data_IF_600650651476
#
_entry.id   IF_600650651476
#
_cell.length_a   1.000
_cell.length_b   1.000
_cell.length_c   1.000
_cell.angle_alpha   90.00
_cell.angle_beta   90.00
_cell.angle_gamma   90.00
#
_symmetry.space_group_name_H-M   'P 1'
#
loop_
_entity.id
_entity.type
_entity.pdbx_description
1 polymer ?
#
# COMPACT_ATOMS: atom_id res chain seq x y z
N UNK A 1 -40.04 18.73 50.78
CA UNK A 1 -40.25 18.93 48.97
C UNK A 1 -40.26 20.01 48.53
N UNK A 2 -39.24 19.20 47.51
CA UNK A 2 -38.85 19.14 46.10
C UNK A 2 -38.88 20.26 45.28
N UNK A 3 -37.80 20.40 44.05
CA UNK A 3 -37.47 19.16 43.02
C UNK A 3 -36.20 20.16 42.49
N UNK A 4 -34.82 18.67 42.54
CA UNK A 4 -34.04 19.00 41.41
C UNK A 4 -34.89 18.84 40.11
N UNK A 5 -34.76 20.08 39.09
CA UNK A 5 -34.92 19.84 37.20
C UNK A 5 -33.77 19.89 37.00
N UNK A 6 -33.05 19.48 36.16
CA UNK A 6 -32.02 19.58 35.01
C UNK A 6 -32.56 20.36 33.72
N UNK A 7 -31.48 21.03 33.02
CA UNK A 7 -31.46 21.36 31.80
C UNK A 7 -30.11 21.30 30.87
N UNK A 8 -30.38 20.38 30.19
CA UNK A 8 -29.41 20.25 28.94
C UNK A 8 -28.69 21.38 28.50
N UNK A 9 -27.49 20.70 28.10
CA UNK A 9 -27.05 21.35 26.78
C UNK A 9 -26.59 22.81 26.33
N UNK A 10 -25.28 23.27 26.64
CA UNK A 10 -24.41 23.92 25.40
C UNK A 10 -22.74 23.42 25.41
N UNK A 11 -22.84 22.56 24.33
CA UNK A 11 -21.57 22.78 23.95
C UNK A 11 -21.29 23.83 22.75
N UNK A 12 -20.41 24.72 23.61
CA UNK A 12 -20.03 25.56 23.11
C UNK A 12 -19.12 25.14 21.51
N UNK A 13 -19.95 25.08 20.11
CA UNK A 13 -19.40 25.14 19.18
C UNK A 13 -18.03 26.36 19.09
N UNK A 14 -17.12 26.78 19.58
CA UNK A 14 -16.13 27.59 19.04
C UNK A 14 -15.72 27.48 17.47
N UNK A 15 -16.40 28.30 16.59
CA UNK A 15 -16.09 28.24 15.44
C UNK A 15 -14.63 28.64 14.85
N UNK A 16 -13.96 28.13 15.58
CA UNK A 16 -12.45 28.38 14.49
C UNK A 16 -12.00 28.23 13.42
N UNK A 17 -11.68 29.19 12.61
CA UNK A 17 -11.76 29.82 11.16
C UNK A 17 -10.48 28.56 10.72
N UNK A 18 -10.31 28.68 9.36
CA UNK A 18 -9.40 27.54 8.71
C UNK A 18 -8.17 27.65 9.51
N UNK A 19 -7.39 26.51 9.95
CA UNK A 19 -6.11 25.96 10.91
C UNK A 19 -5.47 26.05 9.81
N UNK A 20 -4.81 27.41 8.79
CA UNK A 20 -3.58 27.18 7.96
C UNK A 20 -2.78 26.33 8.38
N UNK A 21 -2.59 25.09 8.78
CA UNK A 21 -1.25 24.19 8.90
C UNK A 21 -0.21 24.43 7.75
N UNK A 22 0.11 25.25 7.58
CA UNK A 22 1.37 25.44 6.56
C UNK A 22 2.49 25.00 7.24
N UNK A 23 2.17 23.66 7.17
CA UNK A 23 3.18 22.62 7.29
C UNK A 23 3.99 22.38 6.19
N UNK A 24 5.28 23.35 5.93
CA UNK A 24 6.39 22.80 5.02
C UNK A 24 6.64 21.77 5.02
N UNK A 25 5.75 20.43 5.28
CA UNK A 25 6.37 19.09 4.73
C UNK A 25 7.57 18.73 3.85
N UNK A 26 8.63 18.52 4.32
CA UNK A 26 9.91 18.34 3.59
C UNK A 26 9.36 17.25 2.51
N UNK A 27 9.34 17.53 1.24
CA UNK A 27 8.97 16.70 0.07
C UNK A 27 10.05 15.62 0.29
N UNK A 28 9.73 14.58 0.43
CA UNK A 28 10.66 13.57 -0.18
C UNK A 28 10.80 13.05 -1.28
N UNK A 29 11.97 12.79 -1.57
CA UNK A 29 12.18 12.29 -3.08
C UNK A 29 11.43 11.06 -3.26
N UNK A 30 11.17 10.33 -4.21
CA UNK A 30 10.21 9.57 -4.63
C UNK A 30 10.91 7.81 -5.14
N UNK A 31 12.54 8.25 -4.31
CA UNK A 31 13.61 7.38 -4.25
C UNK A 31 14.33 7.68 -3.59
N UNK A 32 14.42 7.10 -2.51
CA UNK A 32 16.16 7.59 -1.64
C UNK A 32 17.25 6.21 -1.03
N UNK A 33 18.35 6.51 -1.62
CA UNK A 33 19.43 5.15 -1.30
C UNK A 33 20.22 5.25 -0.14
N UNK A 34 20.69 4.07 0.09
CA UNK A 34 20.95 3.88 1.55
C UNK A 34 22.36 2.63 1.47
N UNK A 35 23.22 2.66 1.87
CA UNK A 35 24.01 1.59 1.83
C UNK A 35 24.03 0.60 2.93
N UNK A 36 24.11 -0.66 2.85
CA UNK A 36 24.23 -1.96 3.79
C UNK A 36 25.07 -1.36 4.73
N UNK A 37 25.06 -0.66 5.80
CA UNK A 37 25.69 -0.26 6.60
C UNK A 37 25.52 -0.13 8.21
N UNK A 38 26.16 0.50 9.29
CA UNK A 38 25.46 0.38 10.16
C UNK A 38 24.89 1.83 10.46
N UNK A 39 25.41 2.77 9.87
CA UNK A 39 25.04 4.47 9.35
C UNK A 39 23.80 4.11 8.13
N UNK A 40 23.71 2.88 7.15
CA UNK A 40 22.42 3.14 6.36
C UNK A 40 21.20 2.47 6.97
N UNK A 41 21.22 1.55 8.24
CA UNK A 41 20.84 0.95 8.88
C UNK A 41 19.80 2.50 10.00
N UNK A 42 20.77 2.75 10.39
CA UNK A 42 20.30 4.12 11.41
C UNK A 42 19.63 4.97 10.60
N UNK A 43 19.80 5.22 9.51
CA UNK A 43 19.03 6.36 8.51
C UNK A 43 17.73 5.55 7.88
N UNK A 44 17.77 4.27 7.81
CA UNK A 44 16.83 3.63 7.37
C UNK A 44 15.46 3.54 9.05
N UNK A 45 16.14 3.64 10.24
CA UNK A 45 15.14 3.42 11.10
C UNK A 45 14.28 4.60 11.45
N UNK A 46 15.25 6.08 11.05
CA UNK A 46 14.88 7.39 11.00
C UNK A 46 13.64 7.43 9.86
N UNK A 47 14.01 7.24 8.74
CA UNK A 47 13.10 7.27 7.96
C UNK A 47 11.82 6.58 7.79
N UNK A 48 11.75 5.50 8.62
CA UNK A 48 10.85 4.25 9.14
C UNK A 48 10.13 5.02 9.99
N UNK A 49 10.18 5.90 11.29
CA UNK A 49 9.91 6.48 11.99
C UNK A 49 9.12 7.90 11.21
N UNK A 50 9.73 8.40 10.08
CA UNK A 50 9.02 9.90 9.84
C UNK A 50 8.16 9.21 8.89
N UNK A 51 8.36 8.50 7.72
CA UNK A 51 7.27 7.84 7.19
C UNK A 51 6.04 7.31 7.56
N UNK A 52 6.27 6.65 8.36
CA UNK A 52 4.94 5.46 9.13
C UNK A 52 4.30 6.53 10.05
N UNK A 53 4.45 7.60 10.51
CA UNK A 53 4.12 8.38 10.96
C UNK A 53 2.39 9.27 10.44
N UNK A 54 1.42 8.74 11.02
CA UNK A 54 -0.01 9.44 10.81
C UNK A 54 -0.18 10.54 11.88
N UNK A 55 0.16 11.74 11.69
CA UNK A 55 0.23 12.80 12.32
C UNK A 55 -1.76 12.85 11.87
N UNK A 56 -2.35 12.06 12.76
CA UNK A 56 -3.75 12.39 12.80
C UNK A 56 -4.13 13.08 11.82
N UNK A 57 -4.26 12.60 10.00
CA UNK A 57 -5.24 13.61 9.28
C UNK A 57 -6.83 12.91 9.44
N UNK A 58 -7.46 14.26 9.74
CA UNK A 58 -9.23 14.08 9.76
C UNK A 58 -9.43 13.20 8.54
N UNK A 59 -10.23 12.36 8.52
CA UNK A 59 -10.94 11.14 7.42
C UNK A 59 -11.12 11.79 6.37
N UNK A 60 -11.81 12.85 6.20
CA UNK A 60 -11.46 14.18 4.76
C UNK A 60 -10.63 14.15 4.09
N UNK A 61 -9.66 14.67 5.01
CA UNK A 61 -8.33 15.32 5.16
C UNK A 61 -6.99 14.26 4.20
N UNK A 62 -7.64 12.65 5.34
CA UNK A 62 -6.32 11.48 4.68
C UNK A 62 -6.89 10.88 3.25
N UNK A 63 -7.82 11.04 2.20
CA UNK A 63 -8.50 10.53 1.27
C UNK A 63 -7.51 11.61 0.20
N UNK A 64 -7.40 13.10 0.45
CA UNK A 64 -6.61 13.91 0.03
C UNK A 64 -5.11 13.83 0.14
N UNK A 65 -5.16 13.14 1.50
CA UNK A 65 -3.25 12.84 1.53
C UNK A 65 -3.11 11.48 0.34
N UNK A 66 -4.21 10.32 0.49
CA UNK A 66 -3.67 9.28 0.11
C UNK A 66 -4.01 9.42 -1.71
N UNK A 67 -4.36 11.14 -2.43
CA UNK A 67 -4.77 10.75 -3.41
C UNK A 67 -3.18 12.04 -4.25
N UNK A 68 -2.23 12.59 -3.30
CA UNK A 68 -1.41 13.57 -3.64
C UNK A 68 -0.25 12.73 -4.04
N UNK A 69 0.17 13.40 -4.78
CA UNK A 69 1.69 13.19 -5.49
C UNK A 69 2.54 13.29 -3.75
N UNK A 70 3.15 12.31 -3.41
CA UNK A 70 3.89 11.93 -2.23
C UNK A 70 3.36 11.05 -1.40
N UNK A 71 2.34 10.54 -1.18
CA UNK A 71 2.17 9.10 -0.29
C UNK A 71 3.79 8.71 -0.15
N UNK A 72 3.43 8.90 1.03
CA UNK A 72 4.49 8.26 2.34
C UNK A 72 4.80 6.63 1.21
N UNK A 73 3.84 5.52 1.35
CA UNK A 73 3.73 4.24 0.75
C UNK A 73 4.50 4.13 -0.47
N UNK A 74 4.61 5.06 -1.33
CA UNK A 74 5.34 5.03 -2.35
C UNK A 74 6.43 5.65 -2.48
N UNK A 75 6.94 5.92 -1.71
CA UNK A 75 8.54 6.22 -1.87
C UNK A 75 9.15 4.66 -1.31
N UNK A 76 10.21 5.00 -2.64
CA UNK A 76 11.15 3.33 -2.40
C UNK A 76 12.25 3.89 -1.87
N UNK A 77 12.57 3.09 -0.92
CA UNK A 77 13.77 3.31 0.63
C UNK A 77 14.17 2.23 -0.53
N UNK A 78 15.71 2.33 -1.57
CA UNK A 78 16.69 1.70 -1.95
C UNK A 78 17.73 1.23 -0.70
N UNK A 79 18.04 -0.17 -0.60
CA UNK A 79 19.45 -0.40 0.38
C UNK A 79 20.17 -1.37 -0.40
N UNK A 80 20.98 -1.24 -0.83
CA UNK A 80 21.72 -1.87 -2.12
C UNK A 80 20.97 -3.13 -2.45
N UNK A 81 19.96 -3.04 -3.67
CA UNK A 81 19.30 -3.02 -4.19
C UNK A 81 17.88 -3.86 -3.76
N UNK A 82 17.69 -3.60 -2.26
CA UNK A 82 16.58 -4.31 -1.72
C UNK A 82 15.64 -2.77 -1.83
N UNK A 83 14.26 -3.14 -2.50
CA UNK A 83 13.37 -1.54 -2.15
C UNK A 83 12.65 -1.97 -0.99
N UNK A 84 12.56 -1.04 -0.03
CA UNK A 84 11.57 -1.13 1.31
C UNK A 84 10.55 0.20 0.74
N UNK A 85 9.09 -0.74 1.36
CA UNK A 85 8.27 0.86 1.40
C UNK A 85 7.82 0.33 2.87
N UNK A 86 7.36 2.15 3.33
CA UNK A 86 7.42 2.17 4.67
C UNK A 86 5.50 2.08 4.71
N UNK A 87 4.81 1.03 5.90
CA UNK A 87 3.73 0.66 5.89
C UNK A 87 3.26 2.05 6.95
N UNK A 88 1.78 2.51 6.50
CA UNK A 88 0.89 3.20 7.46
C UNK A 88 0.83 2.63 8.80
N UNK A 89 1.09 2.40 10.21
CA UNK A 89 1.20 1.96 11.36
C UNK A 89 0.70 3.00 12.64
N UNK A 90 0.27 2.32 13.52
CA UNK A 90 0.52 2.63 14.74
C UNK A 90 1.62 2.65 15.98
N UNK A 91 1.86 3.04 17.03
CA UNK A 91 2.66 2.98 17.35
C UNK A 91 3.22 1.91 18.04
N UNK A 92 2.17 0.51 17.90
CA UNK A 92 2.81 -0.72 18.05
C UNK A 92 3.69 -1.51 17.45
N UNK A 93 3.14 -1.56 16.27
CA UNK A 93 3.42 -1.80 14.98
C UNK A 93 4.89 -1.53 14.41
N UNK A 94 4.58 0.13 14.92
CA UNK A 94 5.60 0.96 14.34
C UNK A 94 6.95 0.28 15.23
N UNK A 95 6.92 0.51 16.41
CA UNK A 95 7.79 -0.11 17.56
C UNK A 95 8.57 -1.61 17.14
N UNK A 96 7.54 -2.96 16.53
CA UNK A 96 7.69 -3.96 16.50
C UNK A 96 9.06 -3.84 15.01
N UNK A 97 8.20 -3.39 13.59
CA UNK A 97 8.89 -3.35 12.60
C UNK A 97 10.62 -2.48 13.16
N UNK A 98 10.60 -1.85 13.53
CA UNK A 98 11.43 -0.75 14.24
C UNK A 98 12.99 -1.74 14.89
N UNK A 99 12.20 -2.55 15.88
CA UNK A 99 12.92 -3.52 16.66
C UNK A 99 13.43 -4.41 15.72
N UNK A 100 12.84 -4.76 14.94
CA UNK A 100 13.52 -5.81 13.78
C UNK A 100 14.44 -5.11 13.04
N UNK A 101 14.48 -4.19 12.46
CA UNK A 101 15.43 -3.25 11.50
C UNK A 101 16.77 -3.01 12.51
N UNK A 102 16.38 -3.21 14.11
CA UNK A 102 17.43 -2.96 14.66
C UNK A 102 17.97 -3.92 15.05
N UNK A 103 17.65 -5.02 14.93
CA UNK A 103 18.43 -6.89 14.99
C UNK A 103 19.02 -7.18 14.22
N UNK A 104 18.33 -6.48 13.00
CA UNK A 104 18.91 -7.20 11.06
C UNK A 104 20.19 -6.34 11.48
N UNK A 105 20.20 -4.55 12.18
CA UNK A 105 21.64 -4.07 11.52
C UNK A 105 22.75 -4.71 12.70
N UNK A 106 22.53 -4.80 14.07
CA UNK A 106 23.71 -5.94 14.69
C UNK A 106 24.23 -7.10 13.57
N UNK A 107 23.80 -7.52 13.20
CA UNK A 107 24.56 -8.75 12.15
C UNK A 107 25.67 -7.69 11.56
N UNK A 108 26.85 -8.75 12.02
CA UNK A 108 27.86 -8.13 11.42
C UNK A 108 28.47 -8.78 9.67
N UNK A 109 27.69 -9.86 9.68
CA UNK A 109 27.56 -10.64 8.17
C UNK A 109 27.15 -9.34 7.16
N UNK A 110 27.68 -8.78 5.94
CA UNK A 110 26.68 -8.21 5.51
C UNK A 110 26.17 -8.85 4.32
N UNK A 111 25.60 -10.11 4.13
CA UNK A 111 25.36 -10.77 2.95
C UNK A 111 24.56 -11.15 3.94
N UNK A 112 24.29 -11.82 4.77
CA UNK A 112 23.33 -12.16 5.99
C UNK A 112 22.65 -11.17 6.52
N UNK A 113 22.65 -9.94 6.37
CA UNK A 113 22.03 -8.27 6.83
C UNK A 113 21.15 -8.31 5.20
N UNK A 114 21.33 -8.35 4.75
CA UNK A 114 20.43 -7.64 3.16
C UNK A 114 19.53 -8.95 3.02
N UNK A 115 19.99 -10.35 3.46
CA UNK A 115 18.79 -11.50 3.01
C UNK A 115 17.67 -11.06 4.43
N UNK A 116 18.01 -10.55 5.35
CA UNK A 116 17.37 -10.49 6.68
C UNK A 116 16.62 -9.31 6.17
N UNK A 117 16.79 -8.25 5.72
CA UNK A 117 16.58 -6.87 5.46
C UNK A 117 15.44 -7.75 3.74
N UNK A 118 15.88 -7.70 3.29
CA UNK A 118 14.80 -8.58 2.16
C UNK A 118 13.62 -9.21 2.24
N UNK A 119 13.73 -10.38 3.20
CA UNK A 119 12.93 -10.78 4.01
C UNK A 119 11.72 -10.01 4.98
N UNK A 120 12.05 -9.45 5.55
CA UNK A 120 11.45 -8.10 6.16
C UNK A 120 11.12 -7.15 5.14
N UNK A 121 11.26 -7.02 4.34
CA UNK A 121 10.25 -5.89 3.33
C UNK A 121 9.19 -6.17 2.48
N UNK A 122 9.78 -7.79 2.57
CA UNK A 122 8.65 -8.45 1.65
C UNK A 122 7.58 -8.87 2.51
N UNK A 123 7.75 -8.86 3.92
CA UNK A 123 6.72 -8.54 4.69
C UNK A 123 6.34 -7.78 5.48
N UNK A 124 6.54 -6.58 5.37
CA UNK A 124 6.16 -5.27 5.67
C UNK A 124 5.04 -4.84 5.76
N UNK A 125 4.18 -5.39 4.55
CA UNK A 125 3.10 -4.82 4.74
C UNK A 125 1.79 -5.18 5.85
N UNK A 126 2.25 -6.17 6.51
CA UNK A 126 1.15 -7.07 7.84
C UNK A 126 1.79 -6.15 9.25
N UNK A 127 2.98 -5.59 8.97
CA UNK A 127 2.64 -4.09 10.17
C UNK A 127 1.57 -3.41 9.29
N UNK A 128 1.16 -3.18 8.63
CA UNK A 128 0.17 -1.72 8.31
C UNK A 128 -0.91 -1.95 9.13
N UNK A 129 -1.78 -0.48 9.71
CA UNK A 129 -2.84 -0.12 10.38
C UNK A 129 -3.98 0.28 9.15
N UNK A 130 -4.90 0.41 9.64
CA UNK A 130 -6.10 0.99 9.14
C UNK A 130 -6.28 0.70 7.41
N UNK A 131 -6.19 -0.42 7.05
CA UNK A 131 -6.68 -0.95 5.56
C UNK A 131 -6.04 -0.42 4.58
N UNK A 132 -4.09 0.07 4.94
CA UNK A 132 -3.45 0.41 3.63
C UNK A 132 -2.50 -0.49 3.77
N UNK A 133 -2.34 -1.63 3.84
CA UNK A 133 -1.52 -2.68 3.57
C UNK A 133 -1.17 -3.21 2.20
N UNK A 134 -2.28 -3.23 1.31
CA UNK A 134 -2.56 -3.38 0.16
C UNK A 134 -1.36 -2.02 -0.45
N UNK A 135 -1.54 -1.45 -0.88
CA UNK A 135 -0.53 -0.41 -1.62
C UNK A 135 0.60 -0.57 -1.41
N UNK A 136 1.29 -1.09 0.12
CA UNK A 136 2.64 -1.63 0.23
C UNK A 136 2.82 -3.21 -0.14
N UNK A 137 1.96 -3.86 -0.42
CA UNK A 137 2.12 -5.24 -0.39
C UNK A 137 2.57 -5.48 -2.30
N UNK A 138 1.77 -4.32 -3.00
CA UNK A 138 1.61 -4.58 -4.43
C UNK A 138 3.32 -3.85 -4.90
N UNK A 139 3.48 -2.56 -4.15
CA UNK A 139 4.68 -1.72 -4.38
C UNK A 139 5.92 -2.56 -4.23
N UNK A 140 5.52 -3.70 -3.18
CA UNK A 140 6.92 -4.42 -2.55
C UNK A 140 6.86 -5.73 -4.03
N UNK A 141 5.59 -6.24 -3.88
CA UNK A 141 5.45 -7.71 -5.30
C UNK A 141 6.32 -6.66 -6.76
N UNK A 142 5.89 -5.59 -7.28
CA UNK A 142 6.14 -4.71 -8.21
C UNK A 142 7.88 -5.27 -8.28
N UNK A 143 8.17 -4.84 -7.42
CA UNK A 143 9.66 -4.59 -7.74
C UNK A 143 10.71 -5.69 -7.02
N UNK A 144 10.15 -6.95 -7.17
CA UNK A 144 10.66 -7.84 -6.69
C UNK A 144 10.86 -9.16 -7.75
N UNK A 145 12.15 -9.32 -7.96
CA UNK A 145 12.68 -10.66 -8.96
C UNK A 145 12.03 -11.48 -9.24
N UNK A 146 12.00 -12.54 -10.47
CA UNK A 146 11.21 -13.27 -10.53
C UNK A 146 11.86 -14.61 -9.84
N UNK A 147 12.92 -14.84 -9.36
CA UNK A 147 13.08 -15.66 -8.14
C UNK A 147 12.63 -15.07 -7.18
N UNK A 148 12.43 -14.27 -6.26
CA UNK A 148 11.76 -13.43 -5.26
C UNK A 148 10.29 -14.22 -5.38
N UNK A 149 9.76 -13.96 -6.10
CA UNK A 149 8.37 -13.83 -6.67
C UNK A 149 8.05 -15.48 -6.41
N UNK A 150 8.95 -16.32 -6.50
CA UNK A 150 9.16 -17.88 -6.43
C UNK A 150 9.26 -18.02 -5.32
N UNK A 151 9.83 -17.47 -4.37
CA UNK A 151 10.41 -17.69 -2.90
C UNK A 151 9.10 -17.91 -2.06
N UNK A 152 9.06 -18.44 -0.81
CA UNK A 152 7.86 -18.70 0.14
C UNK A 152 7.14 -17.27 0.56
N UNK A 153 7.54 -16.43 0.56
CA UNK A 153 7.25 -15.06 0.69
C UNK A 153 6.74 -14.47 -0.84
N UNK A 154 7.22 -14.60 -1.54
CA UNK A 154 6.98 -14.20 -3.03
C UNK A 154 5.54 -14.65 -3.19
N UNK A 155 5.40 -16.00 -2.78
CA UNK A 155 3.93 -17.23 -3.00
C UNK A 155 3.11 -16.01 -2.02
N UNK A 156 3.57 -15.86 -0.82
CA UNK A 156 2.67 -15.92 -0.10
C UNK A 156 1.72 -14.44 0.07
N UNK A 157 2.77 -13.44 -0.34
CA UNK A 157 2.41 -11.94 -0.83
C UNK A 157 1.65 -11.52 -1.97
N UNK A 158 1.62 -12.77 -3.48
CA UNK A 158 0.87 -12.75 -4.42
C UNK A 158 -0.37 -13.88 -4.38
N UNK A 159 -0.85 -14.80 -3.02
CA UNK A 159 -1.89 -14.98 -2.64
C UNK A 159 -2.56 -13.72 -2.19
N UNK A 160 -2.15 -12.89 -1.06
CA UNK A 160 -2.36 -11.60 -0.25
C UNK A 160 -2.69 -10.79 -1.34
N UNK A 161 -2.32 -10.59 -2.05
CA UNK A 161 -2.50 -9.32 -3.85
C UNK A 161 -4.25 -10.04 -4.58
N UNK A 162 -4.38 -11.61 -4.46
CA UNK A 162 -4.61 -12.00 -5.30
C UNK A 162 -6.53 -12.24 -4.33
N UNK A 163 -5.97 -12.39 -3.39
CA UNK A 163 -7.20 -12.10 -2.11
C UNK A 163 -7.84 -10.61 -2.01
N UNK A 164 -7.11 -9.84 -2.36
CA UNK A 164 -7.37 -8.29 -2.04
C UNK A 164 -7.44 -7.93 -3.54
N UNK A 165 -7.54 -8.39 -4.31
CA UNK A 165 -7.36 -7.63 -5.86
C UNK A 165 -8.80 -6.65 -5.85
N UNK A 166 -9.82 -7.11 -5.70
CA UNK A 166 -10.96 -6.22 -5.83
C UNK A 166 -10.94 -5.04 -5.02
N UNK A 167 -10.05 -5.10 -3.32
CA UNK A 167 -10.28 -4.23 -2.98
C UNK A 167 -9.10 -2.85 -3.07
N UNK A 168 -7.88 -3.72 -3.89
CA UNK A 168 -6.55 -3.33 -4.85
C UNK A 168 -6.92 -2.49 -5.76
N UNK A 169 -8.14 -2.85 -6.58
CA UNK A 169 -8.83 -2.13 -7.89
C UNK A 169 -9.82 -0.85 -7.46
N UNK A 170 -10.65 -1.42 -6.79
CA UNK A 170 -11.00 0.01 -6.14
C UNK A 170 -10.63 1.19 -5.80
N UNK A 171 -9.18 1.14 -4.82
CA UNK A 171 -8.85 2.35 -4.70
C UNK A 171 -7.85 3.00 -5.77
N UNK A 172 -7.79 2.05 -6.40
CA UNK A 172 -6.88 2.73 -7.88
C UNK A 172 -8.04 3.17 -8.36
N UNK A 173 -8.94 2.81 -8.69
CA UNK A 173 -10.30 3.41 -9.63
C UNK A 173 -10.44 4.48 -9.24
N UNK A 174 -10.89 4.81 -7.54
CA UNK A 174 -10.86 5.60 -6.92
C UNK A 174 -10.45 6.92 -6.94
N UNK A 175 -9.26 6.45 -6.97
CA UNK A 175 -8.18 7.83 -7.05
C UNK A 175 -7.75 8.07 -8.49
N UNK A 176 -8.12 7.85 -8.82
CA UNK A 176 -7.78 7.64 -11.00
C UNK A 176 -5.87 7.36 -11.03
N UNK A 177 -5.51 6.24 -10.33
CA UNK A 177 -4.09 6.26 -10.76
C UNK A 177 -4.22 4.90 -12.01
N UNK A 178 -4.03 6.11 -12.59
CA UNK A 178 -4.33 5.00 -14.38
C UNK A 178 -2.89 4.30 -14.51
N UNK A 179 -1.66 4.52 -13.96
CA UNK A 179 -0.40 4.39 -14.21
C UNK A 179 -0.47 2.87 -13.32
N UNK A 180 -0.36 2.91 -11.82
CA UNK A 180 -0.73 1.98 -11.13
C UNK A 180 -2.05 0.83 -11.68
N UNK A 181 -3.20 0.86 -12.15
CA UNK A 181 -4.43 0.16 -12.75
C UNK A 181 -3.22 -0.64 -13.75
N UNK A 182 -2.61 0.07 -14.63
CA UNK A 182 -2.32 -0.86 -16.24
C UNK A 182 -0.97 -1.60 -15.29
N UNK A 183 -0.18 -1.60 -14.26
CA UNK A 183 0.88 -2.15 -13.61
C UNK A 183 0.12 -3.58 -12.88
N UNK A 184 -1.01 -3.13 -12.03
CA UNK A 184 -1.87 -4.12 -11.47
C UNK A 184 -2.16 -5.27 -12.31
N UNK A 185 -3.08 -4.61 -13.18
CA UNK A 185 -3.56 -5.62 -14.42
C UNK A 185 -2.65 -6.53 -14.91
N UNK A 186 -1.46 -5.94 -15.13
CA UNK A 186 -0.46 -6.56 -16.02
C UNK A 186 0.15 -8.14 -15.28
N UNK A 187 -0.46 -7.72 -14.03
CA UNK A 187 0.24 -9.39 -12.70
C UNK A 187 -0.78 -10.46 -13.27
N UNK A 188 -2.60 -9.59 -13.65
CA UNK A 188 -3.35 -10.96 -13.78
C UNK A 188 -3.80 -11.40 -12.19
N UNK A 189 -3.71 -10.41 -11.32
CA UNK A 189 -4.39 -11.04 -10.11
C UNK A 189 -5.70 -10.80 -10.05
N UNK A 190 -6.65 -10.28 -10.56
CA UNK A 190 -7.73 -10.20 -10.62
C UNK A 190 -8.59 -11.09 -11.56
N UNK A 191 -9.88 -11.86 -11.04
CA UNK A 191 -10.47 -12.46 -11.95
C UNK A 191 -11.62 -12.10 -12.79
N UNK A 192 -12.35 -12.48 -13.88
CA UNK A 192 -13.10 -11.89 -14.76
C UNK A 192 -14.26 -11.60 -13.73
N UNK A 193 -14.56 -12.07 -12.87
CA UNK A 193 -15.68 -11.78 -11.94
C UNK A 193 -15.25 -10.52 -11.29
N UNK A 194 -14.44 -10.15 -10.40
CA UNK A 194 -14.11 -9.15 -9.62
C UNK A 194 -13.52 -7.60 -10.76
N UNK A 195 -13.19 -7.91 -12.02
CA UNK A 195 -12.87 -6.90 -13.14
C UNK A 195 -14.70 -6.43 -13.34
N UNK A 196 -15.30 -7.18 -13.75
CA UNK A 196 -16.72 -6.79 -14.02
C UNK A 196 -17.40 -6.28 -13.12
N UNK A 197 -17.53 -6.34 -11.78
CA UNK A 197 -17.92 -5.42 -10.66
C UNK A 197 -17.53 -4.47 -10.49
N UNK A 198 -15.93 -4.52 -10.69
CA UNK A 198 -15.30 -3.21 -10.44
C UNK A 198 -15.97 -2.21 -11.39
N UNK A 199 -15.89 -2.69 -12.42
CA UNK A 199 -16.58 -1.75 -13.61
C UNK A 199 -17.67 -1.43 -13.61
N UNK A 200 -18.57 -2.08 -13.33
CA UNK A 200 -19.93 -1.75 -13.02
C UNK A 200 -20.28 -0.72 -12.12
N UNK A 201 -19.60 -0.99 -10.79
CA UNK A 201 -19.97 -0.12 -9.63
C UNK A 201 -19.37 1.57 -9.62
N UNK A 202 -18.17 1.41 -9.92
CA UNK A 202 -16.94 2.74 -10.25
C UNK A 202 -16.82 2.82 -11.08
N UNK A 203 -16.90 2.82 -12.80
CA UNK A 203 -16.63 3.06 -14.07
C UNK A 203 -17.35 4.23 -14.63
N UNK A 204 -18.76 4.43 -14.23
CA UNK A 204 -19.70 5.93 -14.41
C UNK A 204 -18.90 7.14 -14.99
N UNK A 205 -17.82 7.64 -13.81
CA UNK A 205 -17.60 9.46 -13.92
C UNK A 205 -15.89 8.88 -14.54
N UNK A 206 -15.77 7.78 -14.42
CA UNK A 206 -13.60 7.92 -14.31
C UNK A 206 -13.37 7.99 -15.91
N UNK A 207 -12.15 8.33 -15.99
CA UNK A 207 -11.44 8.73 -17.42
C UNK A 207 -11.39 7.58 -18.42
N UNK A 208 -11.59 7.53 -19.17
CA UNK A 208 -12.00 7.17 -20.85
C UNK A 208 -10.68 5.65 -20.70
N UNK A 209 -9.38 5.93 -20.51
CA UNK A 209 -8.22 5.23 -20.57
C UNK A 209 -8.29 4.17 -19.45
N UNK A 210 -8.97 4.03 -18.29
CA UNK A 210 -9.38 3.36 -17.42
C UNK A 210 -10.58 2.52 -17.78
N UNK A 211 -11.31 2.75 -18.14
CA UNK A 211 -12.44 2.22 -19.00
C UNK A 211 -12.05 1.02 -19.41
N UNK A 212 -11.26 1.51 -20.52
CA UNK A 212 -10.49 0.83 -21.95
C UNK A 212 -10.00 -0.40 -21.35
N UNK A 213 -8.98 -0.02 -19.96
CA UNK A 213 -7.98 -0.77 -19.70
C UNK A 213 -8.99 -2.49 -19.17
N UNK A 214 -9.80 -1.72 -18.13
CA UNK A 214 -10.87 -2.97 -17.68
C UNK A 214 -11.63 -3.29 -18.55
N UNK A 215 -12.52 -2.96 -19.66
CA UNK A 215 -12.97 -3.69 -20.52
C UNK A 215 -11.86 -4.21 -21.66
N UNK A 216 -11.04 -3.85 -21.55
CA UNK A 216 -9.79 -4.84 -22.69
C UNK A 216 -9.14 -6.37 -21.42
N UNK A 217 -8.76 -5.94 -19.91
CA UNK A 217 -8.84 -7.19 -19.31
C UNK A 217 -9.99 -8.23 -19.29
N UNK A 218 -11.54 -7.44 -19.07
CA UNK A 218 -12.29 -8.46 -18.76
C UNK A 218 -12.50 -9.31 -20.54
N UNK A 219 -12.30 -9.02 -21.17
CA UNK A 219 -12.32 -9.13 -22.44
C UNK A 219 -10.97 -10.43 -22.65
N UNK A 220 -10.20 -10.37 -22.05
CA UNK A 220 -9.18 -11.11 -22.31
C UNK A 220 -9.10 -12.18 -21.68
N UNK A 221 -10.08 -12.25 -20.40
CA UNK A 221 -9.74 -13.37 -19.35
C UNK A 221 -11.30 -14.27 -19.67
N UNK A 222 -11.99 -13.51 -20.33
CA UNK A 222 -13.43 -14.16 -21.29
C UNK A 222 -12.73 -15.20 -22.14
N UNK A 223 -11.91 -14.91 -23.34
CA UNK A 223 -11.17 -15.50 -23.98
C UNK A 223 -10.29 -16.66 -23.21
N UNK A 224 -9.70 -16.44 -21.84
CA UNK A 224 -9.37 -17.79 -21.52
C UNK A 224 -10.06 -18.64 -21.26
N UNK A 225 -10.93 -18.39 -20.55
CA UNK A 225 -12.18 -19.18 -19.81
C UNK A 225 -12.77 -20.09 -21.08
N UNK A 226 -13.28 -19.49 -22.19
CA UNK A 226 -13.48 -20.31 -23.57
C UNK A 226 -12.43 -21.45 -24.01
N UNK A 227 -11.44 -21.19 -23.81
CA UNK A 227 -10.32 -22.01 -24.25
C UNK A 227 -10.34 -23.29 -23.42
N UNK A 228 -10.40 -23.24 -21.86
CA UNK A 228 -10.31 -24.06 -20.92
C UNK A 228 -11.61 -24.84 -20.88
N UNK A 229 -12.47 -24.31 -20.92
CA UNK A 229 -13.72 -25.31 -21.17
C UNK A 229 -13.77 -26.32 -22.45
N UNK A 230 -13.22 -25.81 -23.99
CA UNK A 230 -13.07 -26.32 -24.96
C UNK A 230 -11.76 -27.89 -24.59
N UNK A 231 -10.95 -27.94 -24.00
CA UNK A 231 -9.81 -28.59 -24.02
C UNK A 231 -10.65 -29.35 -22.94
N UNK A 232 -11.62 -29.45 -21.67
CA UNK A 232 -11.52 -30.54 -20.99
C UNK A 232 -12.83 -31.71 -21.78
N UNK A 233 -13.81 -31.02 -23.08
CA UNK A 233 -14.92 -31.87 -23.32
C UNK A 233 -13.83 -32.73 -24.31
N UNK A 234 -12.26 -32.84 -24.97
CA UNK A 234 -11.65 -33.32 -25.48
C UNK A 234 -11.16 -34.74 -25.06
N UNK A 235 -11.86 -35.66 -24.86
CA UNK A 235 -11.78 -37.13 -24.43
C UNK A 235 -12.37 -38.22 -25.38
#
# INVERSE_FOLDING_TARGET
MTKTVFTDSQNIFVSGGPFKTESKKEKFPPKITLQNTKKGFHKLYELVMDLSNIQVIPYGEFIDYLAREGDPRDIEINMDGISIFVPIMNDVQRELLLSKILDISRSMFPKKRLKSLQNLAEKSYIYSSYDSAEKVAFNTYRKMTDERKSSKNGRELEHYLIVMSEKILCAIVETQDVKALNEFLDFGFASQKTLEQVFDELCDDVPVVMKAYLLEQISKERGISDKTETETFSV
#
